data_IF_593868142393
#
_entry.id   IF_593868142393
#
_cell.length_a   1.000
_cell.length_b   1.000
_cell.length_c   1.000
_cell.angle_alpha   90.00
_cell.angle_beta   90.00
_cell.angle_gamma   90.00
#
_symmetry.space_group_name_H-M   'P 1'
#
loop_
_entity.id
_entity.type
_entity.pdbx_description
1 polymer ?
#
# COMPACT_ATOMS: atom_id res chain seq x y z
N UNK A 1 -31.54 9.69 -2.00
CA UNK A 1 -30.31 8.73 -1.84
C UNK A 1 -29.15 9.43 -1.43
N UNK A 2 -29.17 9.19 0.36
CA UNK A 2 -28.19 9.83 1.04
C UNK A 2 -26.87 9.63 1.22
N UNK A 3 -26.07 9.05 0.24
CA UNK A 3 -25.15 8.67 0.11
C UNK A 3 -24.58 8.95 -1.52
N UNK A 4 -25.45 9.76 -2.23
CA UNK A 4 -24.79 10.56 -3.30
C UNK A 4 -24.99 12.03 -3.35
N UNK A 5 -25.22 12.51 -1.85
CA UNK A 5 -25.04 13.81 -1.64
C UNK A 5 -23.46 14.23 -1.98
N UNK A 6 -23.12 15.66 -1.94
CA UNK A 6 -21.94 16.33 -1.78
C UNK A 6 -20.96 15.31 -1.56
N UNK A 7 -20.89 14.33 -0.68
CA UNK A 7 -20.19 13.34 -0.12
C UNK A 7 -19.27 12.68 -1.40
N UNK A 8 -20.35 12.24 -2.29
CA UNK A 8 -20.27 11.55 -3.94
C UNK A 8 -18.52 11.98 -4.29
N UNK A 9 -19.33 13.29 -4.56
CA UNK A 9 -17.82 14.51 -5.52
C UNK A 9 -16.55 14.67 -4.71
N UNK A 10 -17.12 15.08 -3.66
CA UNK A 10 -16.32 15.33 -2.39
C UNK A 10 -15.29 13.93 -2.46
N UNK A 11 -15.38 12.98 -2.52
CA UNK A 11 -14.65 11.57 -2.69
C UNK A 11 -13.94 11.97 -3.97
N UNK A 12 -14.44 12.28 -4.72
CA UNK A 12 -14.05 12.12 -6.24
C UNK A 12 -12.86 13.26 -6.30
N UNK A 13 -13.02 14.70 -5.35
CA UNK A 13 -12.37 15.65 -5.89
C UNK A 13 -11.04 15.33 -4.76
N UNK A 14 -11.21 15.03 -3.73
CA UNK A 14 -10.27 13.93 -2.79
C UNK A 14 -8.81 13.13 -3.42
N UNK A 15 -9.63 12.27 -4.15
CA UNK A 15 -9.06 11.06 -5.00
C UNK A 15 -8.41 11.72 -5.99
N UNK A 16 -9.46 12.84 -6.64
CA UNK A 16 -8.62 13.22 -7.79
C UNK A 16 -7.77 14.73 -8.01
N UNK A 17 -7.20 14.71 -6.86
CA UNK A 17 -6.13 15.94 -6.63
C UNK A 17 -4.99 15.07 -6.77
N UNK A 18 -3.97 15.62 -8.10
CA UNK A 18 -2.71 15.08 -8.32
C UNK A 18 -1.80 14.93 -7.05
N UNK A 19 -1.28 13.72 -6.78
CA UNK A 19 -0.17 13.42 -5.77
C UNK A 19 0.98 14.36 -5.83
N UNK A 20 1.03 15.17 -7.36
CA UNK A 20 2.37 15.91 -7.60
C UNK A 20 1.56 16.74 -8.63
N UNK A 21 2.08 18.11 -8.67
CA UNK A 21 1.89 19.22 -9.50
C UNK A 21 1.78 19.27 -10.77
N UNK A 22 1.46 18.41 -11.48
CA UNK A 22 2.40 17.85 -12.79
C UNK A 22 0.71 18.21 -13.35
N UNK A 23 -0.39 17.70 -13.25
CA UNK A 23 -1.72 17.67 -14.00
C UNK A 23 -2.69 19.09 -14.05
N UNK A 24 -3.15 19.41 -14.94
CA UNK A 24 -3.99 20.86 -14.40
C UNK A 24 -5.52 19.83 -13.89
N UNK A 25 -5.66 18.82 -14.39
CA UNK A 25 -7.48 17.74 -14.47
C UNK A 25 -6.88 17.04 -14.31
N UNK A 26 -8.01 16.03 -13.67
CA UNK A 26 -7.92 14.72 -13.63
C UNK A 26 -8.23 14.20 -14.53
N UNK A 27 -7.58 12.60 -15.29
CA UNK A 27 -8.28 11.57 -16.07
C UNK A 27 -8.35 10.69 -15.71
N UNK A 28 -9.58 9.72 -15.94
CA UNK A 28 -8.98 8.12 -15.84
C UNK A 28 -8.17 7.64 -17.23
N UNK A 29 -7.02 6.93 -16.43
CA UNK A 29 -6.19 6.21 -17.58
C UNK A 29 -6.84 4.83 -17.79
N UNK A 30 -7.30 3.86 -18.16
CA UNK A 30 -7.82 2.76 -17.97
C UNK A 30 -7.14 1.18 -19.35
N UNK A 31 -7.22 0.92 -18.19
CA UNK A 31 -6.34 -0.89 -18.64
C UNK A 31 -7.49 -1.95 -18.58
N UNK A 32 -8.44 -1.92 -19.52
CA UNK A 32 -9.11 -2.85 -19.81
C UNK A 32 -8.64 -4.34 -20.29
N UNK A 33 -9.45 -5.43 -20.45
CA UNK A 33 -8.88 -6.71 -20.56
C UNK A 33 -9.82 -7.51 -21.65
N UNK A 34 -9.43 -7.70 -22.57
CA UNK A 34 -10.28 -8.61 -23.52
C UNK A 34 -9.14 -9.94 -23.89
N UNK A 35 -10.49 -11.12 -24.46
CA UNK A 35 -9.47 -12.06 -24.44
C UNK A 35 -8.00 -11.96 -25.38
N UNK A 36 -7.12 -12.59 -24.79
CA UNK A 36 -5.80 -12.52 -25.19
C UNK A 36 -5.71 -11.24 -25.59
N UNK A 37 -5.93 -9.73 -25.04
CA UNK A 37 -5.54 -8.11 -25.61
C UNK A 37 -5.76 -7.70 -24.32
N UNK A 38 -4.27 -6.71 -24.05
CA UNK A 38 -5.16 -5.34 -23.15
C UNK A 38 -5.44 -4.28 -24.02
N UNK A 39 -6.35 -3.24 -23.44
CA UNK A 39 -6.87 -2.06 -24.19
C UNK A 39 -5.97 -0.90 -23.07
N UNK A 40 -6.15 0.08 -23.84
CA UNK A 40 -5.72 1.42 -23.02
C UNK A 40 -6.47 2.13 -23.72
N UNK A 41 -6.91 3.34 -23.10
CA UNK A 41 -7.84 4.25 -23.49
C UNK A 41 -7.71 5.36 -22.14
N UNK A 42 -7.66 6.98 -22.15
CA UNK A 42 -8.01 7.72 -21.59
C UNK A 42 -9.79 8.31 -22.22
N UNK A 43 -9.69 8.95 -20.36
CA UNK A 43 -11.55 9.31 -20.58
C UNK A 43 -11.44 10.87 -18.98
N UNK A 44 -12.30 11.62 -19.59
CA UNK A 44 -12.57 12.85 -18.78
C UNK A 44 -12.81 11.95 -17.71
N UNK A 45 -12.59 12.68 -16.09
CA UNK A 45 -12.70 12.66 -14.97
C UNK A 45 -13.78 13.22 -14.57
N UNK A 46 -14.86 13.07 -15.48
CA UNK A 46 -16.49 13.83 -14.94
C UNK A 46 -16.75 13.66 -13.89
N UNK A 47 -17.48 14.69 -12.50
CA UNK A 47 -18.26 14.70 -12.01
C UNK A 47 -19.59 14.43 -12.27
N UNK A 48 -19.93 13.40 -11.26
CA UNK A 48 -21.81 13.35 -11.25
C UNK A 48 -22.52 14.62 -11.49
N UNK A 49 -23.30 14.69 -12.57
CA UNK A 49 -24.48 15.69 -12.44
C UNK A 49 -24.97 15.40 -11.59
N UNK A 50 -25.90 16.41 -10.47
CA UNK A 50 -26.59 15.91 -9.65
C UNK A 50 -28.12 16.62 -10.03
N UNK A 51 -27.91 17.47 -11.13
CA UNK A 51 -29.36 18.22 -11.57
C UNK A 51 -29.56 17.13 -12.77
N UNK A 52 -29.27 16.37 -13.53
CA UNK A 52 -29.84 15.35 -14.32
C UNK A 52 -29.89 14.00 -14.14
N UNK A 53 -30.48 13.69 -13.25
CA UNK A 53 -30.01 12.03 -12.32
C UNK A 53 -31.21 11.69 -12.76
N UNK A 54 -31.29 10.82 -13.66
CA UNK A 54 -32.20 9.96 -14.26
C UNK A 54 -32.38 8.77 -14.34
N UNK A 55 -33.13 7.67 -15.21
CA UNK A 55 -33.38 6.03 -15.09
C UNK A 55 -33.14 5.58 -13.85
N UNK A 56 -33.63 6.15 -12.79
CA UNK A 56 -33.14 5.27 -11.05
C UNK A 56 -33.80 3.82 -11.23
N UNK A 57 -33.09 2.80 -11.09
CA UNK A 57 -33.31 1.32 -10.95
C UNK A 57 -32.48 0.69 -9.39
N UNK A 58 -33.48 0.43 -8.57
CA UNK A 58 -33.47 0.22 -7.38
C UNK A 58 -33.28 -1.57 -7.31
N UNK A 59 -32.78 -2.40 -6.44
CA UNK A 59 -33.02 -3.22 -5.82
C UNK A 59 -32.39 -3.09 -4.84
N UNK A 60 -32.88 -4.58 -3.97
CA UNK A 60 -32.28 -4.98 -2.52
C UNK A 60 -30.86 -4.67 -2.03
N UNK A 61 -29.82 -4.90 -3.42
CA UNK A 61 -28.84 -5.33 -3.63
C UNK A 61 -27.84 -4.36 -3.97
N UNK A 62 -28.69 -3.09 -4.73
CA UNK A 62 -28.08 -2.43 -5.50
C UNK A 62 -29.12 -1.29 -5.69
N UNK A 63 -28.44 0.38 -6.85
CA UNK A 63 -28.78 1.03 -7.50
C UNK A 63 -28.20 1.33 -8.42
N UNK A 64 -28.81 1.51 -10.15
CA UNK A 64 -27.94 2.37 -10.78
C UNK A 64 -28.99 3.37 -11.06
N UNK A 65 -28.60 4.04 -12.03
CA UNK A 65 -28.19 5.34 -12.58
C UNK A 65 -27.51 6.18 -13.28
N UNK A 66 -28.18 7.19 -14.18
CA UNK A 66 -27.66 7.83 -14.97
C UNK A 66 -27.79 9.47 -14.50
N UNK A 67 -26.81 10.34 -15.11
CA UNK A 67 -26.56 11.29 -14.55
C UNK A 67 -26.61 12.67 -16.11
N UNK A 68 -27.27 11.97 -17.36
CA UNK A 68 -27.01 12.60 -18.35
C UNK A 68 -26.49 12.15 -19.97
N UNK A 69 -24.61 11.93 -19.22
CA UNK A 69 -23.99 11.46 -19.53
C UNK A 69 -23.28 10.37 -19.77
N UNK A 70 -23.23 10.21 -18.11
CA UNK A 70 -22.35 8.70 -17.64
C UNK A 70 -23.78 7.77 -17.18
N UNK A 71 -23.27 6.65 -16.71
CA UNK A 71 -23.84 5.74 -15.92
C UNK A 71 -23.40 4.70 -14.80
N UNK A 72 -24.18 4.42 -14.00
CA UNK A 72 -23.67 4.32 -12.69
C UNK A 72 -24.43 3.18 -12.32
N UNK A 73 -23.58 2.49 -10.68
CA UNK A 73 -23.87 1.47 -10.40
C UNK A 73 -22.90 1.58 -9.32
N UNK A 74 -24.21 1.15 -7.80
CA UNK A 74 -23.77 2.07 -6.73
C UNK A 74 -24.04 0.09 -6.02
N UNK A 75 -22.88 -0.39 -4.86
CA UNK A 75 -23.32 -1.49 -4.46
C UNK A 75 -23.78 -1.45 -3.10
N UNK A 76 -24.74 -1.79 -2.39
CA UNK A 76 -25.26 -1.44 -1.23
C UNK A 76 -23.84 -2.11 -0.23
N UNK A 77 -23.72 -3.20 0.03
CA UNK A 77 -22.69 -4.33 1.01
C UNK A 77 -21.22 -3.55 0.76
N UNK A 78 -20.93 -2.93 -0.43
CA UNK A 78 -19.69 -2.66 -0.82
C UNK A 78 -19.70 -1.19 -0.20
N UNK A 79 -20.85 -0.40 -0.75
CA UNK A 79 -20.64 0.84 -0.32
C UNK A 79 -19.80 1.89 -1.40
N UNK A 80 -19.29 1.04 -2.60
CA UNK A 80 -19.20 1.58 -3.72
C UNK A 80 -19.80 1.71 -5.18
N UNK A 81 -19.28 3.03 -5.43
CA UNK A 81 -20.32 3.74 -7.02
C UNK A 81 -19.45 3.32 -7.69
N UNK A 82 -19.59 2.77 -9.24
CA UNK A 82 -19.02 2.30 -9.84
C UNK A 82 -19.44 2.94 -11.15
N UNK A 83 -18.59 3.34 -12.50
CA UNK A 83 -19.12 4.40 -13.75
C UNK A 83 -18.94 3.11 -14.44
N UNK A 84 -19.78 2.93 -15.64
CA UNK A 84 -19.60 2.38 -16.65
C UNK A 84 -18.70 2.94 -17.59
N UNK A 85 -17.62 2.58 -18.48
CA UNK A 85 -16.16 2.77 -18.98
C UNK A 85 -16.85 2.16 -20.42
N UNK A 86 -17.48 2.76 -21.97
CA UNK A 86 -16.99 2.27 -22.97
C UNK A 86 -15.76 2.42 -23.62
N UNK A 87 -15.31 1.60 -24.58
CA UNK A 87 -14.02 1.52 -24.93
C UNK A 87 -14.35 2.38 -26.57
N UNK A 88 -13.58 3.32 -26.91
CA UNK A 88 -13.46 4.23 -27.95
C UNK A 88 -13.29 3.70 -29.00
N UNK A 89 -13.47 4.47 -30.20
CA UNK A 89 -13.04 3.84 -31.74
C UNK A 89 -11.72 3.76 -31.51
N UNK A 90 -10.77 4.58 -31.28
CA UNK A 90 -9.30 4.87 -31.06
C UNK A 90 -9.16 4.48 -29.66
N UNK A 91 -7.66 3.60 -29.69
CA UNK A 91 -7.23 3.04 -28.10
C UNK A 91 -6.18 2.28 -28.75
N UNK A 92 -5.46 2.10 -27.73
CA UNK A 92 -3.88 2.02 -27.75
C UNK A 92 -4.53 0.17 -27.85
N UNK A 93 -3.98 -0.95 -27.86
CA UNK A 93 -3.79 -2.52 -27.44
C UNK A 93 -2.50 -3.15 -27.84
N UNK A 94 -2.52 -3.82 -26.73
CA UNK A 94 -0.96 -5.05 -26.31
C UNK A 94 -1.80 -6.65 -26.58
N UNK A 95 -1.27 -7.75 -28.02
CA UNK A 95 -1.76 -8.79 -27.30
C UNK A 95 -0.84 -9.65 -26.21
N UNK A 96 -1.62 -10.27 -25.29
CA UNK A 96 -1.33 -11.02 -24.86
C UNK A 96 -1.66 -12.29 -24.42
N UNK A 97 -0.25 -13.66 -24.53
CA UNK A 97 -0.20 -14.44 -24.30
C UNK A 97 -0.74 -15.22 -22.56
N UNK A 98 -1.70 -15.63 -22.68
CA UNK A 98 -2.26 -16.04 -21.72
C UNK A 98 -1.42 -17.81 -21.12
N UNK A 99 -0.72 -17.80 -20.13
CA UNK A 99 0.04 -19.27 -20.09
C UNK A 99 -1.18 -20.07 -19.72
N UNK A 100 -0.94 -21.56 -20.14
CA UNK A 100 -2.17 -22.57 -19.78
C UNK A 100 -1.82 -23.24 -18.39
N UNK A 101 -0.17 -22.78 -17.76
CA UNK A 101 -0.12 -23.26 -16.23
C UNK A 101 0.68 -22.41 -15.98
N UNK A 102 0.83 -21.19 -15.21
CA UNK A 102 1.40 -20.66 -14.72
C UNK A 102 2.13 -20.79 -13.75
N UNK A 103 1.78 -21.64 -13.25
CA UNK A 103 3.05 -22.40 -11.74
C UNK A 103 4.41 -23.01 -12.47
N UNK A 104 4.34 -23.59 -13.50
CA UNK A 104 5.39 -24.08 -14.25
C UNK A 104 6.34 -22.69 -14.34
N UNK A 105 6.27 -21.92 -15.10
CA UNK A 105 6.88 -20.95 -14.71
C UNK A 105 7.40 -20.23 -13.41
N UNK A 106 6.23 -19.83 -12.93
CA UNK A 106 6.82 -19.15 -11.12
C UNK A 106 7.75 -20.37 -10.93
N UNK A 107 7.58 -21.59 -10.69
CA UNK A 107 8.82 -22.60 -10.46
C UNK A 107 10.06 -22.60 -10.82
N UNK A 108 9.85 -22.36 -12.27
CA UNK A 108 11.52 -21.55 -12.72
C UNK A 108 12.00 -21.10 -12.65
N UNK A 109 11.11 -19.37 -12.53
CA UNK A 109 11.82 -18.33 -12.00
C UNK A 109 12.21 -18.46 -10.37
N UNK A 110 11.34 -19.27 -9.34
CA UNK A 110 12.13 -19.70 -8.17
C UNK A 110 13.09 -20.09 -8.08
N UNK A 111 13.72 -21.12 -8.78
CA UNK A 111 14.76 -21.95 -9.19
C UNK A 111 15.84 -20.99 -9.78
N UNK A 112 15.62 -20.24 -10.52
CA UNK A 112 16.82 -19.39 -11.07
C UNK A 112 16.68 -18.17 -10.33
N UNK A 113 15.74 -17.64 -9.50
CA UNK A 113 16.38 -16.70 -8.12
C UNK A 113 17.26 -17.41 -7.54
N UNK A 114 16.82 -18.78 -6.79
CA UNK A 114 17.62 -19.71 -5.65
C UNK A 114 18.96 -19.51 -6.65
N UNK A 115 18.84 -19.89 -7.79
CA UNK A 115 20.72 -20.18 -8.45
C UNK A 115 21.24 -19.11 -8.51
N UNK A 116 20.14 -17.77 -8.67
CA UNK A 116 21.44 -16.67 -9.01
C UNK A 116 21.96 -15.78 -7.85
N UNK A 117 21.14 -16.11 -6.24
CA UNK A 117 21.17 -15.50 -5.30
C UNK A 117 22.47 -16.62 -4.78
N UNK A 118 22.87 -17.90 -5.58
CA UNK A 118 24.08 -18.68 -5.15
C UNK A 118 25.19 -17.65 -5.74
N UNK A 119 24.86 -17.41 -6.81
CA UNK A 119 25.92 -16.49 -8.00
C UNK A 119 26.22 -15.09 -7.16
N UNK A 120 25.71 -14.58 -6.49
CA UNK A 120 26.86 -13.13 -5.70
C UNK A 120 27.39 -13.50 -5.32
N UNK A 121 29.03 -13.20 -5.23
CA UNK A 121 30.05 -12.76 -4.11
C UNK A 121 29.51 -12.18 -2.91
N UNK A 122 29.19 -13.04 -2.09
CA UNK A 122 28.81 -12.73 -0.97
C UNK A 122 29.66 -11.97 -0.36
N UNK A 123 29.38 -10.52 -0.36
CA UNK A 123 29.88 -9.23 0.38
C UNK A 123 28.85 -9.99 2.08
N UNK A 124 28.96 -10.52 2.85
CA UNK A 124 28.80 -10.98 4.08
C UNK A 124 28.61 -9.38 4.61
N UNK A 125 28.24 -8.53 4.83
CA UNK A 125 28.11 -7.94 5.75
C UNK A 125 27.38 -8.37 7.00
N UNK A 126 28.54 -8.56 8.12
CA UNK A 126 27.89 -9.18 9.67
C UNK A 126 26.67 -8.34 9.50
N UNK A 127 25.87 -9.18 9.95
CA UNK A 127 24.61 -8.68 10.79
C UNK A 127 24.30 -9.39 11.95
N UNK A 128 23.63 -8.98 13.20
CA UNK A 128 23.19 -9.22 14.38
C UNK A 128 21.92 -9.30 14.17
N UNK A 129 20.93 -9.81 15.28
CA UNK A 129 19.36 -10.11 15.39
C UNK A 129 19.04 -9.57 17.09
N UNK A 130 18.67 -8.55 17.59
CA UNK A 130 18.16 -8.10 18.19
C UNK A 130 16.87 -8.26 18.55
N UNK A 131 16.60 -9.42 19.80
CA UNK A 131 15.79 -9.85 19.79
C UNK A 131 14.48 -8.63 20.28
N UNK A 132 13.85 -7.89 20.41
CA UNK A 132 13.01 -7.00 20.82
C UNK A 132 11.74 -7.06 21.79
N UNK A 133 12.05 -8.52 22.33
CA UNK A 133 10.81 -9.50 23.05
C UNK A 133 11.80 -10.06 24.15
N UNK A 134 11.00 -10.25 25.10
CA UNK A 134 11.36 -11.03 26.79
C UNK A 134 11.02 -12.35 26.21
N UNK A 135 12.47 -13.07 26.35
CA UNK A 135 12.21 -14.71 25.98
C UNK A 135 12.17 -15.30 27.37
N UNK A 136 12.00 -14.60 28.97
CA UNK A 136 11.83 -15.05 29.73
C UNK A 136 10.54 -15.38 29.99
N UNK A 137 10.15 -16.76 29.70
CA UNK A 137 8.56 -16.77 29.77
C UNK A 137 8.28 -16.66 28.45
N UNK A 138 6.72 -16.57 28.16
CA UNK A 138 5.64 -16.18 26.64
C UNK A 138 6.54 -14.89 26.09
N UNK A 139 6.86 -14.98 24.70
CA UNK A 139 7.23 -14.19 23.73
C UNK A 139 6.66 -12.94 24.30
N UNK A 140 6.63 -12.13 24.50
CA UNK A 140 6.25 -10.59 24.73
C UNK A 140 6.84 -9.50 25.16
N UNK A 141 6.15 -8.17 24.88
CA UNK A 141 6.70 -6.99 24.96
C UNK A 141 6.49 -6.65 26.11
N UNK A 142 6.88 -6.61 27.46
CA UNK A 142 6.25 -6.32 28.81
C UNK A 142 5.72 -4.69 28.68
N UNK A 143 4.78 -4.42 29.59
CA UNK A 143 4.40 -3.17 29.70
C UNK A 143 5.68 -2.13 29.89
N UNK A 144 6.12 -2.78 31.06
CA UNK A 144 7.82 -1.99 31.66
C UNK A 144 8.83 -3.04 31.00
N UNK A 145 9.17 -2.36 30.18
CA UNK A 145 10.24 -3.10 29.49
C UNK A 145 11.33 -1.91 28.57
N UNK A 146 12.43 -2.50 27.85
CA UNK A 146 13.23 -1.41 27.47
C UNK A 146 12.48 -0.66 26.30
N UNK A 147 11.71 -1.18 25.36
CA UNK A 147 10.84 -0.64 24.24
C UNK A 147 9.82 0.47 24.54
N UNK A 148 9.44 0.07 26.20
CA UNK A 148 8.53 0.29 26.46
C UNK A 148 9.24 1.44 27.51
N UNK A 149 10.17 2.08 27.93
CA UNK A 149 10.52 2.96 29.17
C UNK A 149 9.92 3.79 29.31
N UNK A 150 9.04 4.66 28.35
CA UNK A 150 8.24 5.43 29.08
C UNK A 150 7.46 5.34 30.14
N UNK A 151 6.77 4.13 30.28
CA UNK A 151 5.72 3.16 30.91
C UNK A 151 7.03 2.65 32.54
N UNK A 152 8.16 3.09 32.62
CA UNK A 152 9.27 2.32 33.72
C UNK A 152 8.79 2.92 34.67
N UNK A 153 9.21 2.58 35.79
CA UNK A 153 8.59 2.98 37.29
C UNK A 153 10.04 4.03 37.41
N UNK A 154 9.78 4.89 38.60
CA UNK A 154 10.68 6.02 38.99
C UNK A 154 10.70 7.30 37.73
N UNK A 155 11.88 7.84 38.05
CA UNK A 155 12.01 9.47 37.23
C UNK A 155 10.72 9.09 35.78
N UNK A 156 10.21 10.49 35.33
CA UNK A 156 9.55 10.54 34.48
C UNK A 156 10.64 10.89 33.17
N UNK A 157 9.59 10.09 32.06
CA UNK A 157 10.54 9.86 30.90
C UNK A 157 10.32 10.24 29.72
N UNK A 158 10.71 10.67 28.47
CA UNK A 158 10.00 11.54 27.44
C UNK A 158 8.95 9.91 26.90
N UNK A 159 7.74 10.27 26.37
CA UNK A 159 7.39 9.29 25.74
C UNK A 159 8.01 8.65 24.35
N UNK A 160 8.92 9.19 23.43
CA UNK A 160 9.33 8.83 22.68
C UNK A 160 10.86 8.31 23.25
N UNK A 161 11.25 7.87 24.69
CA UNK A 161 12.21 7.18 24.74
C UNK A 161 12.04 5.97 24.91
N UNK A 162 13.25 4.56 23.88
CA UNK A 162 13.01 3.71 24.11
C UNK A 162 15.20 3.17 23.96
N UNK A 163 14.81 2.18 24.59
CA UNK A 163 15.71 1.46 24.48
C UNK A 163 16.41 0.13 23.98
N UNK A 164 17.45 -0.04 23.24
CA UNK A 164 17.63 -1.56 22.56
C UNK A 164 18.85 -1.92 23.02
N UNK A 165 18.94 -2.54 23.96
CA UNK A 165 20.64 -2.98 25.22
C UNK A 165 21.03 -3.90 23.81
N UNK A 166 22.22 -4.09 23.30
CA UNK A 166 22.93 -4.62 22.96
C UNK A 166 22.92 -6.23 24.24
N UNK A 167 22.95 -7.44 23.60
CA UNK A 167 23.39 -8.67 24.54
C UNK A 167 24.79 -8.55 24.71
N UNK A 168 25.07 -8.80 26.40
CA UNK A 168 26.34 -8.33 26.62
C UNK A 168 27.45 -9.71 25.70
N UNK A 169 26.64 -10.73 25.32
CA UNK A 169 27.11 -11.92 24.18
C UNK A 169 27.75 -11.46 23.10
N UNK A 170 26.81 -10.06 22.80
CA UNK A 170 27.01 -10.04 21.53
C UNK A 170 28.18 -9.12 21.40
N UNK A 171 28.66 -8.19 22.53
CA UNK A 171 30.19 -7.85 22.43
C UNK A 171 31.23 -8.96 22.89
N UNK A 172 30.80 -9.96 23.68
CA UNK A 172 31.84 -10.98 23.82
C UNK A 172 32.27 -12.21 22.52
N UNK A 173 31.52 -11.71 21.89
CA UNK A 173 31.63 -13.12 20.93
C UNK A 173 32.36 -12.49 19.24
N UNK A 174 31.81 -10.90 19.83
CA UNK A 174 32.33 -9.77 17.92
C UNK A 174 32.49 -8.72 18.84
N UNK A 175 33.61 -8.09 19.28
CA UNK A 175 34.24 -7.11 19.69
C UNK A 175 33.84 -5.93 18.89
N UNK A 176 34.60 -6.12 18.09
CA UNK A 176 34.33 -5.42 16.44
C UNK A 176 33.28 -5.15 15.91
N UNK A 177 32.37 -5.52 16.20
CA UNK A 177 31.29 -5.39 15.34
C UNK A 177 30.15 -3.97 15.46
N UNK A 178 30.65 -3.89 16.72
CA UNK A 178 29.79 -1.93 17.33
C UNK A 178 30.97 -1.21 17.36
N UNK A 179 31.14 0.10 16.55
CA UNK A 179 32.23 0.94 16.64
C UNK A 179 32.35 1.57 18.45
N UNK A 180 33.21 1.38 18.96
CA UNK A 180 33.59 1.74 20.42
C UNK A 180 32.96 3.20 20.86
N UNK A 181 32.95 3.51 19.80
CA UNK A 181 32.60 5.18 20.26
C UNK A 181 31.04 5.58 19.92
N UNK A 182 30.34 5.23 20.81
CA UNK A 182 28.66 5.69 20.62
C UNK A 182 27.84 6.39 21.69
N UNK A 183 28.56 7.23 22.46
CA UNK A 183 27.66 8.29 22.92
C UNK A 183 29.08 9.79 22.73
N UNK A 184 28.90 10.45 21.75
CA UNK A 184 29.53 12.10 21.77
C UNK A 184 28.48 12.56 22.13
N UNK A 185 27.56 13.25 22.84
CA UNK A 185 26.57 14.20 22.73
C UNK A 185 26.83 15.30 22.45
N UNK A 186 26.18 15.58 21.07
CA UNK A 186 26.81 16.91 20.90
C UNK A 186 26.19 17.62 21.98
N UNK A 187 26.53 18.80 23.03
CA UNK A 187 26.31 20.15 23.54
C UNK A 187 26.18 20.85 22.03
N UNK A 188 24.68 21.31 22.16
CA UNK A 188 23.92 22.38 20.76
C UNK A 188 24.92 23.79 22.03
N UNK A 189 25.21 24.60 21.82
CA UNK A 189 25.75 25.60 22.30
C UNK A 189 24.48 27.10 21.83
#
# INVERSE_FOLDING_TARGET
IPLLDENGNQRMNQNGKPLFEIATEPIYHIIARKEKELVFFETDYEEVNLSDIRNIKRTEKSLSFSDGKNEYYFNFSKSVLQKKFYIPQQHSKININIIENPFDILKQIGKNILHSNFRQNNIINDYIILPLFSSKGEKNVPKRSQLNQWNAGGKERNLDEAYIPIPKMIHKFFPDFFPLIMFIKKKEN
#
